data_IF_449889670756
#
_entry.id   IF_449889670756
#
_cell.length_a   1.000
_cell.length_b   1.000
_cell.length_c   1.000
_cell.angle_alpha   90.00
_cell.angle_beta   90.00
_cell.angle_gamma   90.00
#
_symmetry.space_group_name_H-M   'P 1'
#
loop_
_entity.id
_entity.type
_entity.pdbx_description
1 polymer ?
#
# COMPACT_ATOMS: atom_id res chain seq x y z
N UNK A 1 -4.62 -8.80 15.24
CA UNK A 1 -4.91 -9.90 14.20
C UNK A 1 -3.01 -10.04 13.87
N UNK A 2 -3.03 -11.13 13.53
CA UNK A 2 -1.74 -11.70 13.26
C UNK A 2 -0.96 -11.10 12.05
N UNK A 3 -0.13 -10.55 11.59
CA UNK A 3 0.70 -10.75 10.15
C UNK A 3 0.36 -11.85 9.60
N UNK A 4 -0.91 -12.28 9.27
CA UNK A 4 -0.82 -13.31 7.88
C UNK A 4 -0.93 -12.74 6.66
N UNK A 5 0.21 -13.07 5.95
CA UNK A 5 0.61 -13.16 4.14
C UNK A 5 1.88 -11.71 4.52
N UNK A 6 2.38 -11.55 2.49
CA UNK A 6 3.70 -10.97 2.57
C UNK A 6 2.97 -9.65 1.85
N UNK A 7 2.16 -8.84 2.62
CA UNK A 7 1.64 -7.53 2.38
C UNK A 7 2.60 -6.74 1.56
N UNK A 8 1.79 -5.79 0.92
CA UNK A 8 2.47 -4.80 0.39
C UNK A 8 2.65 -3.13 0.44
N UNK A 9 3.55 -2.92 0.95
CA UNK A 9 3.32 -1.52 1.90
C UNK A 9 4.28 -0.23 1.18
N UNK A 10 3.57 0.87 1.84
CA UNK A 10 4.66 1.79 1.08
C UNK A 10 4.95 2.75 2.54
N UNK A 11 5.99 3.05 2.86
CA UNK A 11 6.52 4.39 3.90
C UNK A 11 6.78 5.82 3.08
N UNK A 12 6.76 6.54 3.64
CA UNK A 12 7.21 7.89 3.46
C UNK A 12 8.14 8.20 4.22
N UNK A 13 9.37 9.46 4.14
CA UNK A 13 10.03 9.68 4.32
C UNK A 13 10.47 11.51 4.35
N UNK A 14 11.14 12.00 5.16
CA UNK A 14 12.17 13.03 4.81
C UNK A 14 13.48 13.21 4.93
N UNK A 15 14.00 14.22 4.72
CA UNK A 15 15.59 14.52 5.08
C UNK A 15 15.97 13.85 6.18
N UNK A 16 14.99 13.36 7.25
CA UNK A 16 15.59 12.97 8.78
C UNK A 16 15.54 11.19 8.34
N UNK A 17 14.75 10.83 7.78
CA UNK A 17 14.42 9.44 7.88
C UNK A 17 13.20 8.87 7.55
N UNK A 18 12.77 7.38 7.10
CA UNK A 18 11.20 7.18 7.11
C UNK A 18 10.33 6.82 8.59
N UNK A 19 9.58 7.88 8.24
CA UNK A 19 8.92 7.77 9.51
C UNK A 19 7.45 6.42 9.27
N UNK A 20 7.50 6.00 10.52
CA UNK A 20 6.85 4.92 10.96
C UNK A 20 5.99 4.54 11.80
N UNK A 21 5.50 6.02 11.56
CA UNK A 21 3.94 6.28 13.16
C UNK A 21 2.99 7.52 12.46
N UNK A 22 1.99 7.21 12.68
CA UNK A 22 1.11 8.81 12.10
C UNK A 22 0.35 8.66 10.83
N UNK A 23 0.29 7.35 10.46
CA UNK A 23 -0.41 6.83 9.13
C UNK A 23 -1.91 6.54 9.81
N UNK A 24 -3.03 7.40 8.90
CA UNK A 24 -4.34 6.67 8.74
C UNK A 24 -4.17 5.28 7.16
N UNK A 25 -4.47 4.70 7.71
CA UNK A 25 -4.09 3.36 6.62
C UNK A 25 -4.97 2.32 6.01
N UNK A 26 -5.77 2.18 5.59
CA UNK A 26 -7.11 1.14 5.01
C UNK A 26 -6.12 0.55 3.75
N UNK A 27 -6.44 -0.90 3.90
CA UNK A 27 -6.83 -1.55 2.61
C UNK A 27 -7.86 -2.64 2.91
N UNK A 28 -8.21 -2.99 1.47
CA UNK A 28 -9.75 -4.26 1.64
C UNK A 28 -9.12 -4.66 0.68
N UNK A 29 -9.82 -5.96 0.50
CA UNK A 29 -10.23 -7.09 -0.60
C UNK A 29 -11.31 -6.98 -0.47
N UNK A 30 -11.49 -7.38 -2.21
CA UNK A 30 -12.81 -7.46 -2.74
C UNK A 30 -12.55 -8.81 -3.54
N UNK A 31 -13.12 -9.69 -3.17
CA UNK A 31 -13.49 -11.09 -3.94
C UNK A 31 -14.74 -11.57 -4.51
N UNK A 32 -14.31 -12.42 -5.69
CA UNK A 32 -15.57 -13.08 -6.60
C UNK A 32 -16.78 -13.77 -5.71
N UNK A 33 -16.40 -14.23 -4.28
CA UNK A 33 -16.99 -15.72 -3.87
C UNK A 33 -17.65 -15.16 -2.74
N UNK A 34 -18.74 -15.13 -2.82
CA UNK A 34 -19.78 -15.82 -1.86
C UNK A 34 -19.73 -15.28 -0.57
N UNK A 35 -18.81 -14.66 -0.03
CA UNK A 35 -18.09 -13.81 1.15
C UNK A 35 -17.74 -12.64 1.32
N UNK A 36 -18.85 -11.73 2.30
CA UNK A 36 -18.49 -10.42 2.24
C UNK A 36 -17.25 -10.60 3.23
N UNK A 37 -16.36 -11.08 3.27
CA UNK A 37 -15.08 -10.94 3.62
C UNK A 37 -13.82 -9.53 3.16
N UNK A 38 -14.25 -8.80 3.54
CA UNK A 38 -13.69 -7.65 3.46
C UNK A 38 -12.40 -7.88 4.48
N UNK A 39 -11.58 -8.93 3.86
CA UNK A 39 -9.97 -7.93 5.04
C UNK A 39 -9.98 -6.69 4.93
N UNK A 40 -9.99 -6.30 6.10
CA UNK A 40 -9.35 -4.72 6.48
C UNK A 40 -8.30 -4.66 7.25
N UNK A 41 -7.21 -4.78 6.24
CA UNK A 41 -6.02 -4.38 6.73
C UNK A 41 -6.37 -2.54 7.50
N UNK A 42 -6.05 -2.20 8.60
CA UNK A 42 -5.54 -0.79 9.16
C UNK A 42 -4.26 -1.28 9.66
N UNK A 43 -3.50 0.26 9.22
CA UNK A 43 -2.13 0.89 10.06
C UNK A 43 -1.59 1.99 10.07
N UNK A 44 -0.90 2.26 11.44
CA UNK A 44 -0.40 3.10 11.71
C UNK A 44 0.88 3.67 11.41
N UNK A 45 1.53 2.69 10.84
CA UNK A 45 3.02 2.84 10.82
C UNK A 45 3.66 2.92 9.22
N UNK A 46 2.74 2.30 8.54
CA UNK A 46 2.74 2.52 6.56
C UNK A 46 1.38 2.77 5.64
N UNK A 47 1.50 2.90 4.67
CA UNK A 47 0.29 2.91 3.85
C UNK A 47 0.00 1.07 3.29
N UNK A 48 -0.22 0.89 3.80
CA UNK A 48 -1.09 -0.60 3.03
C UNK A 48 -1.24 -0.23 1.63
N UNK A 49 -0.84 -1.22 0.46
CA UNK A 49 -1.15 -0.94 -0.47
C UNK A 49 -2.35 -2.63 -1.02
N UNK A 50 -1.55 -3.77 -0.54
CA UNK A 50 -2.37 -5.16 -0.64
C UNK A 50 -2.31 -5.49 1.38
N UNK A 51 -3.23 -5.99 1.29
CA UNK A 51 -3.52 -7.02 2.56
C UNK A 51 -4.11 -8.24 2.09
N UNK A 52 -2.94 -9.57 2.40
CA UNK A 52 -3.21 -10.27 2.14
C UNK A 52 -2.49 -11.01 0.85
N UNK A 53 -1.18 -11.23 0.62
CA UNK A 53 -0.60 -11.47 -0.65
C UNK A 53 -0.40 -13.08 -0.64
N UNK A 54 -0.84 -13.69 -1.96
CA UNK A 54 -0.38 -15.04 -2.02
C UNK A 54 0.57 -15.04 -3.24
N UNK A 55 0.62 -15.87 -3.58
CA UNK A 55 2.47 -16.40 -4.05
C UNK A 55 2.22 -15.88 -6.23
N UNK A 56 1.62 -14.66 -5.98
CA UNK A 56 0.70 -14.19 -7.62
C UNK A 56 1.15 -12.87 -7.57
N UNK A 57 0.76 -12.98 -8.80
CA UNK A 57 1.57 -11.15 -9.60
C UNK A 57 0.45 -9.76 -9.28
N UNK A 58 0.86 -9.07 -8.33
CA UNK A 58 0.13 -7.88 -8.57
C UNK A 58 -0.07 -6.78 -9.39
N UNK A 59 -0.81 -6.22 -10.31
CA UNK A 59 -1.13 -5.35 -10.95
C UNK A 59 -1.68 -4.05 -10.96
N UNK A 60 -1.74 -2.85 -11.28
CA UNK A 60 -2.11 -1.80 -10.71
C UNK A 60 -1.19 -0.37 -10.53
N UNK A 61 -2.31 0.78 -9.68
CA UNK A 61 -1.68 1.62 -9.26
C UNK A 61 -1.96 1.89 -8.51
N UNK A 62 -1.14 2.98 -6.92
CA UNK A 62 -1.64 4.02 -6.35
C UNK A 62 -1.09 5.97 -6.60
N UNK A 63 -2.32 6.21 -6.31
CA UNK A 63 -1.48 7.95 -6.18
C UNK A 63 -1.45 8.70 -4.85
N UNK A 64 -0.37 9.17 -5.31
CA UNK A 64 0.03 10.00 -3.96
C UNK A 64 0.02 11.50 -3.99
N UNK A 65 -1.12 12.18 -3.52
CA UNK A 65 -1.07 13.83 -3.85
C UNK A 65 -1.12 14.62 -2.47
N UNK A 66 0.07 15.77 -2.30
CA UNK A 66 -0.25 16.60 -1.28
C UNK A 66 -1.54 17.10 -1.22
N UNK A 67 -2.36 16.76 -0.15
CA UNK A 67 -3.28 17.11 0.94
C UNK A 67 -3.44 18.99 0.79
N UNK A 68 -2.07 19.65 1.43
CA UNK A 68 -2.05 20.89 2.13
C UNK A 68 -1.10 21.03 2.34
N UNK A 69 -0.61 22.53 2.69
CA UNK A 69 0.88 22.85 3.01
C UNK A 69 1.07 22.70 4.30
N UNK A 70 0.62 21.71 4.88
CA UNK A 70 1.43 20.88 6.02
C UNK A 70 2.16 19.51 5.73
N UNK A 71 2.37 19.30 4.89
CA UNK A 71 3.00 18.34 3.79
C UNK A 71 2.13 16.70 4.72
N UNK A 72 0.85 17.14 4.44
CA UNK A 72 -0.46 15.46 4.64
C UNK A 72 -0.40 15.34 3.41
N UNK A 73 -0.16 13.71 3.08
CA UNK A 73 -0.22 13.35 2.20
C UNK A 73 -1.33 12.18 2.16
N UNK A 74 -1.78 12.23 1.04
CA UNK A 74 -3.00 11.11 1.08
C UNK A 74 -2.44 10.13 -0.21
N UNK A 75 -2.73 8.78 0.32
CA UNK A 75 -2.90 7.53 -0.89
C UNK A 75 -4.15 7.25 -1.32
N UNK A 76 -4.29 6.70 -2.80
CA UNK A 76 -5.66 5.95 -3.10
C UNK A 76 -4.76 4.88 -4.30
N UNK A 77 -5.40 3.83 -4.19
CA UNK A 77 -4.78 3.19 -5.51
C UNK A 77 -5.99 2.19 -5.34
N UNK A 78 -5.62 1.39 -6.42
CA UNK A 78 -6.44 -0.20 -6.85
C UNK A 78 -5.36 -1.15 -7.25
N UNK A 79 -5.65 -2.13 -6.92
CA UNK A 79 -4.93 -3.24 -7.00
C UNK A 79 -5.57 -4.44 -7.79
N UNK A 80 -5.27 -5.15 -8.73
CA UNK A 80 -5.71 -6.42 -9.27
C UNK A 80 -4.52 -7.86 -8.85
N UNK A 81 -5.21 -8.77 -8.55
CA UNK A 81 -4.31 -9.88 -8.01
C UNK A 81 -4.60 -10.95 -9.50
N UNK A 82 -3.79 -11.38 -10.20
CA UNK A 82 -3.94 -12.23 -11.09
C UNK A 82 -3.42 -13.64 -10.35
N UNK A 83 -4.36 -15.06 -10.52
CA UNK A 83 -4.23 -15.86 -10.08
C UNK A 83 -4.26 -17.02 -11.19
N UNK A 84 -3.52 -17.66 -11.27
CA UNK A 84 -3.79 -18.85 -12.43
C UNK A 84 -4.82 -19.69 -12.29
N UNK A 85 -5.87 -19.37 -11.34
CA UNK A 85 -7.18 -20.25 -10.94
C UNK A 85 -8.44 -19.81 -11.16
N UNK A 86 -8.29 -18.40 -11.67
CA UNK A 86 -9.59 -17.41 -12.18
C UNK A 86 -10.25 -16.96 -11.03
N UNK A 87 -9.52 -17.15 -9.54
CA UNK A 87 -9.48 -16.20 -8.82
C UNK A 87 -9.51 -14.87 -9.24
N UNK A 88 -9.96 -13.65 -8.96
CA UNK A 88 -9.92 -12.37 -9.19
C UNK A 88 -9.81 -11.26 -8.06
N UNK A 89 -8.76 -11.28 -7.37
CA UNK A 89 -9.12 -10.21 -6.06
C UNK A 89 -8.41 -8.90 -6.37
N UNK A 90 -9.29 -8.24 -6.05
CA UNK A 90 -9.36 -6.63 -6.31
C UNK A 90 -8.76 -5.69 -4.93
N UNK A 91 -7.71 -5.18 -4.48
CA UNK A 91 -7.62 -4.64 -3.73
C UNK A 91 -7.70 -2.90 -3.63
N UNK A 92 -8.38 -2.41 -2.78
CA UNK A 92 -8.31 -0.87 -2.59
C UNK A 92 -7.43 -0.67 -1.61
N UNK A 93 -7.03 0.59 -1.38
CA UNK A 93 -6.24 1.23 -0.62
C UNK A 93 -6.56 2.98 -0.20
N UNK A 94 -6.67 3.47 0.57
CA UNK A 94 -6.52 4.73 0.59
C UNK A 94 -5.49 5.08 2.53
N UNK A 95 -5.52 6.34 2.33
CA UNK A 95 -5.15 6.91 3.74
C UNK A 95 -4.37 8.29 3.44
N UNK A 96 -3.60 8.63 4.80
CA UNK A 96 -2.88 10.16 4.99
C UNK A 96 -1.85 9.72 5.70
N UNK A 97 -0.88 10.73 5.90
CA UNK A 97 0.04 10.83 6.50
C UNK A 97 0.60 12.09 6.57
N UNK A 98 0.99 12.98 7.45
CA UNK A 98 1.58 14.05 8.01
C UNK A 98 2.68 13.68 8.21
N UNK A 99 3.60 14.73 7.48
CA UNK A 99 4.88 14.19 7.05
C UNK A 99 5.59 15.69 8.58
N UNK A 100 6.68 15.17 9.31
CA UNK A 100 7.86 15.95 9.52
C UNK A 100 8.39 16.95 8.97
N UNK A 101 8.60 16.82 7.87
CA UNK A 101 8.54 17.82 6.69
C UNK A 101 8.62 17.50 5.59
N UNK A 102 9.18 17.80 4.49
CA UNK A 102 8.76 17.84 2.94
C UNK A 102 9.42 16.19 2.37
N UNK A 103 8.51 15.91 1.55
CA UNK A 103 8.55 14.63 1.37
C UNK A 103 9.89 14.70 0.66
N UNK A 104 10.80 13.56 0.82
CA UNK A 104 12.20 13.22 -0.10
C UNK A 104 12.65 11.92 -0.21
N UNK A 105 11.38 10.82 0.47
CA UNK A 105 11.87 9.68 0.57
C UNK A 105 10.70 8.18 -0.11
N UNK A 106 10.90 7.83 -0.52
CA UNK A 106 9.22 6.60 -0.37
C UNK A 106 10.03 5.02 -0.88
N UNK A 107 9.74 4.19 0.12
CA UNK A 107 9.99 3.26 0.23
C UNK A 107 8.89 2.20 0.47
N UNK A 108 8.63 1.03 -0.86
CA UNK A 108 8.16 -0.05 -1.11
C UNK A 108 8.42 -0.87 -0.62
N UNK A 109 8.05 -1.89 0.54
CA UNK A 109 8.66 -3.14 1.05
C UNK A 109 6.87 -3.78 1.22
N UNK A 110 8.07 -5.49 1.52
CA UNK A 110 6.77 -6.28 2.07
C UNK A 110 6.93 -6.45 3.54
N UNK A 111 5.52 -6.68 4.15
CA UNK A 111 5.67 -7.06 5.70
C UNK A 111 6.52 -8.03 6.34
N UNK A 112 7.40 -8.74 5.62
CA UNK A 112 8.12 -9.79 5.92
C UNK A 112 9.71 -9.50 5.73
N UNK A 113 9.62 -8.42 4.97
CA UNK A 113 11.43 -7.40 5.21
C UNK A 113 12.15 -8.62 4.20
N UNK A 114 11.04 -9.60 2.98
CA UNK A 114 11.88 -9.84 2.04
C UNK A 114 11.78 -9.02 0.61
N UNK A 115 12.96 -9.30 -0.56
CA UNK A 115 12.48 -8.76 -1.39
C UNK A 115 11.59 -9.14 -2.60
N UNK A 116 10.99 -7.72 -3.26
CA UNK A 116 10.43 -8.14 -4.34
C UNK A 116 10.61 -9.28 -5.33
N UNK A 117 10.41 -10.35 -5.91
CA UNK A 117 10.73 -11.85 -6.07
C UNK A 117 10.77 -11.58 -8.08
N UNK A 118 11.10 -10.40 -8.47
CA UNK A 118 10.55 -9.71 -9.76
C UNK A 118 9.63 -8.65 -9.84
N UNK A 119 9.13 -8.46 -11.01
CA UNK A 119 8.47 -7.64 -11.69
C UNK A 119 9.21 -5.97 -11.88
N UNK A 120 8.70 -4.76 -12.18
CA UNK A 120 8.65 -3.87 -12.26
C UNK A 120 8.07 -2.50 -11.56
N UNK A 121 8.50 -1.58 -11.12
CA UNK A 121 8.03 -0.32 -10.15
C UNK A 121 8.31 1.06 -11.70
N UNK A 122 7.17 1.31 -11.68
CA UNK A 122 7.26 2.66 -12.43
C UNK A 122 6.61 3.69 -11.78
N UNK A 123 7.74 5.03 -11.44
CA UNK A 123 7.62 5.83 -10.67
C UNK A 123 7.39 7.23 -11.59
N UNK A 124 5.64 7.94 -11.62
CA UNK A 124 5.31 9.01 -12.24
C UNK A 124 5.64 9.92 -11.36
N UNK A 125 6.15 11.10 -11.62
CA UNK A 125 6.09 12.45 -10.83
C UNK A 125 5.34 13.41 -11.55
N UNK A 126 4.54 14.17 -11.26
CA UNK A 126 3.71 15.37 -11.96
C UNK A 126 3.89 16.35 -10.95
N UNK A 127 4.08 17.68 -11.24
CA UNK A 127 4.38 19.09 -10.48
C UNK A 127 3.31 19.99 -11.06
#
# INVERSE_FOLDING_TARGET
VAPSTSDVELVLGDSGGFETAGYTSYAGELTDVGSALISEGYSTAEFMIVDGASSTGFHGSVTLVLNDASDTWCISGVMGEGTAAGAVAHYICSGSKSLSGTLTQIRLQNSLGTNFAGGTVNILIEG
#
